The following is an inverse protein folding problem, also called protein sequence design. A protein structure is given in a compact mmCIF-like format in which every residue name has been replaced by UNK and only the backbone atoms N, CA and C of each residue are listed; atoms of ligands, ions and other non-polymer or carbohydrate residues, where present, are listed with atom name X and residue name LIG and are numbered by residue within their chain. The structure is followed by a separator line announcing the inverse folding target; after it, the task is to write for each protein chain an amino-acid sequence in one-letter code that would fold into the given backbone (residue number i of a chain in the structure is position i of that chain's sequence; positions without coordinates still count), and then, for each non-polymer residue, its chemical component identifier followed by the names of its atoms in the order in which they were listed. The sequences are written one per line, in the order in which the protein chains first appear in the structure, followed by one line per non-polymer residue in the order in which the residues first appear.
data_IF_520095227210
#
_entry.id   IF_520095227210
#
_cell.length_a   1.000
_cell.length_b   1.000
_cell.length_c   1.000
_cell.angle_alpha   90.00
_cell.angle_beta   90.00
_cell.angle_gamma   90.00
#
_symmetry.space_group_name_H-M   'P 1'
#
loop_
_entity.id
_entity.type
_entity.pdbx_description
1 polymer ?
#
# COMPACT_ATOMS: atom_id res chain seq x y z
N UNK A 1 -0.17 -9.24 23.67
CA UNK A 1 0.65 -9.47 22.33
C UNK A 1 1.88 -8.52 22.11
N UNK A 2 2.63 -9.30 20.72
CA UNK A 2 3.90 -8.89 20.63
C UNK A 2 5.10 -9.29 21.20
N UNK A 3 5.04 -10.80 22.00
CA UNK A 3 6.47 -10.74 22.66
C UNK A 3 6.70 -12.02 21.58
N UNK A 4 8.37 -11.91 22.17
CA UNK A 4 9.15 -12.71 21.29
C UNK A 4 8.63 -14.17 21.28
N UNK A 5 7.71 -15.03 21.66
CA UNK A 5 6.99 -16.13 21.59
C UNK A 5 5.92 -16.32 20.68
N UNK A 6 5.23 -14.70 20.91
CA UNK A 6 4.00 -14.62 19.76
C UNK A 6 4.63 -14.72 18.38
N UNK A 7 5.38 -13.49 18.15
CA UNK A 7 6.07 -13.32 17.10
C UNK A 7 6.39 -14.79 16.75
N UNK A 8 7.20 -15.44 16.94
CA UNK A 8 7.76 -16.85 16.40
C UNK A 8 6.78 -18.06 16.12
N UNK A 9 5.41 -17.76 16.96
CA UNK A 9 4.48 -18.84 16.75
C UNK A 9 3.90 -18.11 15.45
N UNK A 10 3.35 -17.18 15.23
CA UNK A 10 2.86 -16.43 13.87
C UNK A 10 3.75 -16.65 12.76
N UNK A 11 5.64 -16.88 12.66
CA UNK A 11 6.20 -16.68 11.81
C UNK A 11 5.96 -18.69 11.74
N UNK A 12 6.02 -19.36 12.46
CA UNK A 12 5.92 -20.91 12.13
C UNK A 12 4.70 -20.88 11.92
N UNK A 13 3.53 -20.30 12.04
CA UNK A 13 2.17 -20.37 11.29
C UNK A 13 2.01 -20.14 9.92
N UNK A 14 2.92 -18.95 9.95
CA UNK A 14 3.05 -18.18 8.44
C UNK A 14 3.92 -19.24 7.29
N UNK A 15 4.93 -19.98 7.98
CA UNK A 15 6.02 -20.99 7.10
C UNK A 15 5.32 -22.26 6.59
N UNK A 16 4.35 -22.72 8.08
CA UNK A 16 3.44 -23.70 7.50
C UNK A 16 2.11 -23.52 6.52
N UNK A 17 1.58 -22.56 6.74
CA UNK A 17 0.49 -21.78 5.37
C UNK A 17 1.49 -22.23 4.24
N UNK A 18 2.82 -21.30 4.13
CA UNK A 18 3.43 -21.08 2.90
C UNK A 18 3.88 -22.46 2.36
N UNK A 19 4.47 -23.71 3.35
CA UNK A 19 4.85 -25.17 2.73
C UNK A 19 3.05 -25.68 2.31
N UNK A 20 2.13 -24.86 2.46
CA UNK A 20 1.05 -26.52 2.30
C UNK A 20 0.68 -24.89 0.79
N UNK A 21 0.38 -24.07 0.93
CA UNK A 21 -0.16 -22.85 0.20
C UNK A 21 0.87 -22.54 -1.42
N UNK A 22 2.08 -22.66 -1.28
CA UNK A 22 3.00 -22.07 -2.08
C UNK A 22 3.58 -20.81 -1.41
N UNK A 23 3.90 -19.71 -2.59
CA UNK A 23 4.66 -18.72 -1.97
C UNK A 23 3.20 -17.51 -2.32
N UNK A 24 2.69 -16.93 -1.70
CA UNK A 24 1.78 -15.79 -1.58
C UNK A 24 2.41 -14.93 -3.25
N UNK A 25 0.83 -14.53 -3.41
CA UNK A 25 0.78 -13.95 -4.82
C UNK A 25 1.01 -12.33 -4.80
N UNK A 26 0.09 -11.72 -4.13
CA UNK A 26 -0.28 -10.72 -3.95
C UNK A 26 0.91 -9.98 -2.03
N UNK A 27 1.29 -8.99 -1.82
CA UNK A 27 1.45 -8.39 -0.96
C UNK A 27 0.73 -7.21 -0.94
N UNK A 28 -0.07 -6.76 0.28
CA UNK A 28 -0.51 -5.53 -0.09
C UNK A 28 -0.81 -4.95 2.30
N UNK A 29 -0.35 -3.50 1.53
CA UNK A 29 -0.09 -2.82 3.37
C UNK A 29 -1.26 -2.01 3.23
N UNK A 30 -1.65 -1.74 4.78
CA UNK A 30 -2.83 -1.10 4.82
C UNK A 30 -2.91 -0.77 6.42
N UNK A 31 -2.80 0.66 6.05
CA UNK A 31 -1.70 2.00 6.73
C UNK A 31 -3.18 2.55 7.80
N UNK A 32 -3.66 2.60 8.98
CA UNK A 32 -4.42 3.84 9.26
C UNK A 32 -4.15 5.03 8.84
N UNK A 33 -5.17 5.79 8.78
CA UNK A 33 -4.91 7.17 7.99
C UNK A 33 -5.91 7.84 9.50
N UNK A 34 -5.34 8.76 10.27
CA UNK A 34 -6.10 9.62 11.48
C UNK A 34 -6.80 10.75 10.62
N UNK A 35 -7.10 11.11 9.38
CA UNK A 35 -8.03 12.08 9.07
C UNK A 35 -8.92 11.38 8.40
N UNK A 36 -9.43 9.82 8.77
CA UNK A 36 -10.51 9.06 8.71
C UNK A 36 -12.03 9.97 8.99
N UNK A 37 -13.28 10.22 8.30
CA UNK A 37 -14.06 10.69 8.30
C UNK A 37 -14.79 10.28 10.08
N UNK A 38 -14.30 9.22 10.25
CA UNK A 38 -15.09 8.47 11.71
C UNK A 38 -14.40 8.84 12.73
N UNK A 39 -12.98 9.34 12.67
CA UNK A 39 -11.66 9.68 13.79
C UNK A 39 -12.15 10.90 13.77
N UNK A 40 -12.15 12.12 12.91
CA UNK A 40 -11.88 13.56 12.62
C UNK A 40 -13.03 14.13 13.35
N UNK A 41 -14.60 13.33 12.97
CA UNK A 41 -15.83 13.66 13.59
C UNK A 41 -15.87 13.14 15.07
N UNK A 42 -15.14 12.50 15.65
CA UNK A 42 -14.81 11.79 16.97
C UNK A 42 -13.89 12.62 17.75
N UNK A 43 -13.06 13.52 17.48
CA UNK A 43 -11.92 14.25 17.80
C UNK A 43 -12.33 15.64 17.78
N UNK A 44 -12.94 16.19 16.81
CA UNK A 44 -12.71 17.37 16.50
C UNK A 44 -13.94 18.24 17.50
N UNK A 45 -14.87 17.65 17.64
CA UNK A 45 -16.48 17.96 18.23
C UNK A 45 -15.92 18.02 19.93
N UNK A 46 -14.68 17.29 19.89
CA UNK A 46 -13.81 17.46 21.25
C UNK A 46 -12.89 17.94 21.64
N UNK A 47 -12.68 18.72 20.82
CA UNK A 47 -11.14 19.81 21.08
C UNK A 47 -9.64 18.76 20.98
N UNK A 48 -10.20 17.21 20.72
CA UNK A 48 -8.98 16.61 20.98
C UNK A 48 -8.15 16.34 19.62
N UNK A 49 -7.09 15.60 19.65
CA UNK A 49 -6.09 15.33 18.88
C UNK A 49 -6.45 13.89 18.43
N UNK A 50 -6.27 13.00 16.82
CA UNK A 50 -6.29 11.65 17.23
C UNK A 50 -5.41 10.71 18.13
N UNK A 51 -4.44 11.22 17.92
CA UNK A 51 -3.07 10.74 18.75
C UNK A 51 -3.74 10.82 20.41
N UNK A 52 -4.43 11.38 20.76
CA UNK A 52 -5.46 11.87 22.08
C UNK A 52 -5.85 10.09 22.46
N UNK A 53 -6.58 9.86 21.21
CA UNK A 53 -7.87 8.68 21.10
C UNK A 53 -6.74 7.12 20.54
N UNK A 54 -6.09 6.76 20.64
CA UNK A 54 -5.47 5.91 20.22
C UNK A 54 -6.51 4.42 20.09
N UNK A 55 -7.34 4.49 20.88
CA UNK A 55 -8.32 3.25 21.22
C UNK A 55 -9.54 3.55 19.57
N UNK A 56 -9.88 5.13 19.42
CA UNK A 56 -10.60 4.89 18.64
C UNK A 56 -9.72 4.82 16.93
N UNK A 57 -8.86 5.44 16.72
CA UNK A 57 -7.95 4.93 16.07
C UNK A 57 -8.06 3.50 15.85
N UNK A 58 -7.51 2.47 16.48
CA UNK A 58 -7.33 1.02 16.36
C UNK A 58 -8.29 0.61 16.29
N UNK A 59 -9.49 0.74 16.85
CA UNK A 59 -10.99 0.53 16.41
C UNK A 59 -11.30 0.61 15.27
N UNK A 60 -11.45 1.73 14.94
CA UNK A 60 -11.71 2.12 13.11
C UNK A 60 -11.10 1.54 12.35
N UNK A 61 -9.51 1.28 12.48
CA UNK A 61 -8.64 0.68 11.52
C UNK A 61 -8.48 -0.82 11.56
N UNK A 62 -9.22 -1.51 13.02
CA UNK A 62 -9.91 -2.91 12.67
C UNK A 62 -11.04 -3.25 12.00
N UNK A 63 -11.94 -2.68 11.93
CA UNK A 63 -13.41 -2.30 11.12
C UNK A 63 -13.19 -2.70 9.84
N UNK A 64 -12.20 -1.47 9.40
CA UNK A 64 -11.95 -1.17 8.07
C UNK A 64 -11.03 -2.32 7.53
N UNK A 65 -9.91 -2.88 8.12
CA UNK A 65 -9.29 -3.81 7.98
C UNK A 65 -10.16 -5.23 7.83
N UNK A 66 -10.98 -5.58 8.63
CA UNK A 66 -11.92 -6.44 8.49
C UNK A 66 -13.00 -6.40 7.02
N UNK A 67 -13.46 -5.41 7.25
CA UNK A 67 -13.89 -5.27 5.25
C UNK A 67 -12.92 -5.43 4.89
N UNK A 68 -11.72 -4.83 4.32
CA UNK A 68 -10.80 -5.29 3.37
C UNK A 68 -10.55 -7.26 3.39
N UNK A 69 -10.36 -7.49 4.68
CA UNK A 69 -10.26 -8.84 4.83
C UNK A 69 -11.69 -9.49 3.98
N UNK A 70 -12.73 -9.03 4.29
CA UNK A 70 -13.94 -9.72 3.69
C UNK A 70 -13.90 -8.96 1.89
N UNK A 71 -13.72 -8.19 1.36
CA UNK A 71 -13.51 -8.10 0.52
C UNK A 71 -12.61 -9.05 -0.46
N UNK A 72 -11.10 -8.65 0.37
CA UNK A 72 -10.24 -9.89 -0.53
C UNK A 72 -10.90 -11.39 -0.61
N UNK A 73 -11.55 -12.24 0.92
CA UNK A 73 -11.73 -13.37 1.04
C UNK A 73 -13.13 -14.10 0.12
N UNK A 74 -14.31 -12.92 0.20
CA UNK A 74 -15.45 -13.29 0.36
C UNK A 74 -16.38 -12.80 -1.23
N UNK A 75 -15.34 -11.61 -1.32
CA UNK A 75 -16.20 -10.76 -2.34
C UNK A 75 -15.18 -11.11 -3.68
N UNK A 76 -14.14 -11.63 -3.36
CA UNK A 76 -13.32 -12.46 -4.64
C UNK A 76 -12.47 -11.12 -5.33
N UNK A 77 -12.22 -10.21 -4.60
CA UNK A 77 -11.90 -8.82 -5.71
C UNK A 77 -10.81 -8.99 -6.62
N UNK A 78 -9.58 -9.80 -6.52
CA UNK A 78 -8.61 -10.51 -7.33
C UNK A 78 -8.67 -11.86 -7.67
N UNK A 79 -10.09 -12.76 -7.71
CA UNK A 79 -10.21 -13.82 -7.66
C UNK A 79 -10.63 -14.85 -6.17
N UNK A 80 -10.21 -16.21 -6.93
CA UNK A 80 -10.27 -17.31 -5.37
C UNK A 80 -9.47 -17.03 -4.59
N UNK A 81 -9.62 -17.09 -3.48
CA UNK A 81 -8.62 -17.36 -2.62
C UNK A 81 -8.11 -18.58 -2.05
N UNK A 82 -7.20 -19.13 -1.65
CA UNK A 82 -6.91 -20.20 -1.19
C UNK A 82 -6.57 -19.68 0.47
N UNK A 83 -5.63 -18.56 0.73
CA UNK A 83 -5.67 -18.51 1.59
C UNK A 83 -5.28 -16.82 2.18
N UNK A 84 -5.11 -16.11 3.56
CA UNK A 84 -5.34 -14.91 3.69
C UNK A 84 -4.20 -14.98 4.90
N UNK A 85 -3.10 -14.25 5.13
CA UNK A 85 -2.40 -14.13 6.51
C UNK A 85 -2.14 -12.89 6.73
N UNK A 86 -2.28 -12.46 7.37
CA UNK A 86 -1.89 -10.69 7.53
C UNK A 86 -1.64 -10.95 9.06
N UNK A 87 -0.48 -9.72 9.78
CA UNK A 87 0.02 -9.40 10.51
C UNK A 87 0.01 -7.87 10.83
N UNK A 88 -0.53 -7.52 12.07
CA UNK A 88 -1.09 -5.56 12.09
C UNK A 88 0.43 -5.56 13.03
N UNK A 89 0.79 -4.86 12.79
CA UNK A 89 1.69 -3.80 14.27
C UNK A 89 1.87 -2.36 13.86
N UNK A 90 2.44 -1.55 14.93
CA UNK A 90 2.32 -0.28 15.24
C UNK A 90 3.30 0.54 14.28
N UNK A 91 2.95 1.23 13.48
CA UNK A 91 4.48 2.06 12.82
C UNK A 91 4.89 3.36 13.89
N UNK A 92 5.96 4.35 13.61
CA UNK A 92 6.47 5.02 14.34
C UNK A 92 4.95 5.98 14.11
N UNK A 93 5.27 6.75 15.35
CA UNK A 93 3.85 7.29 15.93
C UNK A 93 2.65 6.38 16.64
N UNK A 94 2.80 5.36 16.61
CA UNK A 94 2.02 4.46 17.30
C UNK A 94 0.49 3.89 16.39
N UNK A 95 0.69 4.34 15.24
CA UNK A 95 -0.45 4.24 14.03
C UNK A 95 -0.66 2.67 13.17
N UNK A 96 -1.52 2.21 13.46
CA UNK A 96 -1.79 0.27 13.42
C UNK A 96 -1.27 0.17 11.81
N UNK A 97 -0.68 -0.50 11.50
CA UNK A 97 -0.26 -1.14 10.16
C UNK A 97 -0.48 -2.31 9.68
N UNK A 98 -1.44 -3.02 8.36
CA UNK A 98 -0.97 -4.36 8.22
C UNK A 98 -0.34 -5.06 6.99
N UNK A 99 0.11 -5.97 7.57
CA UNK A 99 1.06 -6.28 6.04
C UNK A 99 0.10 -8.03 6.11
N UNK A 100 -0.31 -7.73 4.39
CA UNK A 100 -1.54 -8.90 4.23
C UNK A 100 -0.51 -9.52 3.37
N UNK A 101 -0.23 -11.19 3.33
CA UNK A 101 -0.56 -11.73 2.31
C UNK A 101 -1.60 -12.56 1.53
N UNK A 102 -1.49 -12.69 0.53
CA UNK A 102 -2.94 -13.24 -0.23
C UNK A 102 -2.22 -14.42 -1.49
N UNK A 103 -2.74 -15.08 -0.81
CA UNK A 103 -2.63 -16.35 -1.95
C UNK A 103 -3.89 -17.03 -2.39
N UNK A 104 -3.89 -17.01 -3.75
CA UNK A 104 -4.65 -16.92 -4.97
C UNK A 104 -4.96 -18.48 -5.89
N UNK A 105 -6.02 -19.01 -5.75
CA UNK A 105 -6.25 -20.43 -6.41
C UNK A 105 -5.86 -19.96 -7.62
N UNK A 106 -6.24 -19.41 -8.29
CA UNK A 106 -5.96 -19.34 -9.80
C UNK A 106 -4.95 -17.85 -10.06
N UNK A 107 -3.20 -18.08 -10.31
CA UNK A 107 -2.67 -16.90 -10.28
C UNK A 107 -2.95 -16.03 -11.43
N UNK A 108 -1.88 -15.11 -11.33
CA UNK A 108 -1.89 -14.08 -12.73
C UNK A 108 -0.62 -14.23 -13.51
N UNK A 109 -0.93 -15.54 -14.39
CA UNK A 109 0.24 -16.27 -15.17
C UNK A 109 1.38 -15.05 -16.21
N UNK A 110 0.23 -13.66 -16.61
CA UNK A 110 0.57 -13.15 -17.88
C UNK A 110 1.11 -11.57 -17.28
N UNK A 111 1.39 -10.78 -17.91
CA UNK A 111 2.00 -9.24 -17.37
C UNK A 111 1.10 -8.82 -17.74
N UNK A 112 -0.29 -8.99 -18.65
CA UNK A 112 -1.59 -8.72 -18.77
C UNK A 112 -2.57 -8.42 -17.51
N UNK A 113 -2.47 -9.58 -17.31
CA UNK A 113 -3.35 -9.58 -15.54
C UNK A 113 -2.95 -8.95 -14.43
N UNK A 114 -1.57 -8.91 -14.33
CA UNK A 114 -0.75 -7.73 -13.57
C UNK A 114 -1.21 -6.84 -13.92
N UNK A 115 -1.13 -6.21 -15.12
CA UNK A 115 -1.08 -4.47 -15.51
C UNK A 115 -3.01 -4.27 -15.76
N UNK A 116 -4.04 -5.72 -15.29
CA UNK A 116 -5.00 -5.52 -14.89
C UNK A 116 -5.49 -5.28 -13.14
N UNK A 117 -4.59 -5.48 -12.23
CA UNK A 117 -4.80 -5.71 -11.37
C UNK A 117 -4.05 -4.38 -10.40
N UNK A 118 -2.77 -4.26 -11.03
CA UNK A 118 -1.56 -3.31 -9.92
C UNK A 118 -1.45 -2.38 -11.60
N UNK A 119 -1.29 -0.84 -10.84
CA UNK A 119 -1.29 0.39 -11.62
C UNK A 119 -0.09 0.95 -10.59
N UNK A 120 1.06 1.47 -11.83
CA UNK A 120 1.74 2.38 -11.63
C UNK A 120 1.55 3.95 -11.73
N UNK A 121 -0.08 4.08 -12.16
CA UNK A 121 -0.34 5.24 -13.19
C UNK A 121 -0.84 6.00 -12.26
N UNK A 122 -0.84 7.85 -12.41
CA UNK A 122 -1.77 8.36 -11.94
C UNK A 122 -3.04 8.12 -12.35
N UNK A 123 -3.93 8.34 -11.81
CA UNK A 123 -5.74 7.92 -12.47
C UNK A 123 -6.08 9.57 -13.02
N UNK A 124 -6.84 9.45 -14.04
CA UNK A 124 -7.34 10.61 -14.93
C UNK A 124 -8.67 11.17 -14.44
N UNK A 125 -8.31 12.23 -13.61
CA UNK A 125 -8.96 13.43 -12.72
C UNK A 125 -10.18 14.07 -12.85
N UNK A 126 -10.04 13.56 -14.87
CA UNK A 126 -11.55 13.86 -15.04
C UNK A 126 -12.64 12.93 -15.10
N UNK A 127 -12.08 11.55 -15.04
CA UNK A 127 -12.95 10.14 -15.03
C UNK A 127 -13.03 10.09 -13.83
N UNK A 128 -11.78 9.79 -12.99
CA UNK A 128 -12.48 9.72 -11.62
C UNK A 128 -11.38 10.43 -10.47
N UNK A 129 -11.99 11.76 -10.07
CA UNK A 129 -11.29 12.72 -9.31
C UNK A 129 -11.09 12.26 -7.73
N UNK A 130 -11.46 11.42 -7.38
CA UNK A 130 -11.65 10.96 -6.16
C UNK A 130 -10.36 9.75 -6.23
N UNK A 131 -10.13 9.15 -6.85
CA UNK A 131 -9.17 7.96 -7.22
C UNK A 131 -8.28 8.66 -7.41
N UNK A 132 -8.14 10.09 -8.50
CA UNK A 132 -6.96 11.12 -8.67
C UNK A 132 -6.49 11.28 -7.01
N UNK A 133 -7.31 11.59 -6.25
CA UNK A 133 -7.06 13.06 -5.50
C UNK A 133 -6.46 11.92 -4.30
N UNK A 134 -6.97 10.58 -4.14
CA UNK A 134 -6.33 9.59 -3.19
C UNK A 134 -4.92 8.97 -3.63
N UNK A 135 -5.04 8.68 -4.81
CA UNK A 135 -3.47 8.60 -5.39
C UNK A 135 -2.35 9.16 -5.05
N UNK A 136 -2.63 10.96 -5.11
CA UNK A 136 -1.89 11.96 -5.62
C UNK A 136 -1.52 12.17 -4.03
N UNK A 137 -2.31 12.37 -2.53
CA UNK A 137 -2.56 12.22 -1.24
C UNK A 137 -1.48 11.13 -0.80
N UNK A 138 -1.82 9.93 -1.15
CA UNK A 138 -1.23 8.94 0.03
C UNK A 138 -0.29 7.85 -0.90
N UNK A 139 -0.48 7.61 -2.62
CA UNK A 139 0.38 6.63 -3.02
C UNK A 139 1.82 7.48 -3.76
N UNK A 140 1.90 8.70 -3.98
CA UNK A 140 2.69 9.32 -4.45
C UNK A 140 3.93 9.46 -3.74
N UNK A 141 5.09 9.44 -3.91
CA UNK A 141 6.84 9.25 -3.59
C UNK A 141 6.88 10.87 -3.72
N UNK A 142 7.49 11.88 -2.32
CA UNK A 142 7.99 12.95 -2.58
C UNK A 142 8.16 13.47 -3.23
N UNK A 143 8.41 14.76 -3.76
CA UNK A 143 9.43 15.27 -4.56
C UNK A 143 10.98 14.89 -4.00
N UNK A 144 11.92 14.46 -4.67
CA UNK A 144 13.37 14.26 -4.37
C UNK A 144 13.90 14.65 -5.70
N UNK A 145 15.10 13.85 -5.82
CA UNK A 145 16.55 14.02 -6.32
C UNK A 145 16.75 15.59 -7.04
N UNK A 146 16.81 15.90 -8.26
CA UNK A 146 17.05 17.50 -8.90
C UNK A 146 16.21 18.27 -8.32
N UNK A 147 14.70 18.08 -7.71
CA UNK A 147 13.26 18.30 -7.40
C UNK A 147 13.48 18.90 -5.87
N UNK A 148 14.43 17.99 -5.36
CA UNK A 148 14.39 18.41 -4.12
C UNK A 148 15.47 17.59 -3.09
N UNK A 149 17.10 18.00 -3.43
CA UNK A 149 17.82 17.61 -2.64
C UNK A 149 18.03 16.81 -1.25
N UNK A 150 17.31 17.84 -0.18
CA UNK A 150 16.83 17.73 1.19
C UNK A 150 15.93 16.58 1.52
N UNK A 151 15.48 15.89 0.59
CA UNK A 151 14.17 15.07 0.89
C UNK A 151 15.17 13.77 2.09
N UNK A 152 14.17 12.91 2.68
CA UNK A 152 14.79 12.27 3.43
C UNK A 152 15.56 10.90 2.89
N UNK A 153 14.96 10.71 1.53
CA UNK A 153 15.40 9.51 0.51
C UNK A 153 16.63 9.72 0.14
N UNK A 154 17.43 11.12 0.17
CA UNK A 154 18.40 11.18 -0.24
C UNK A 154 19.39 10.86 -0.05
N UNK A 155 20.43 10.37 -0.59
CA UNK A 155 21.45 9.52 -0.22
C UNK A 155 22.53 9.72 -1.13
N UNK A 156 24.00 10.61 -1.20
CA UNK A 156 24.95 10.65 -1.83
C UNK A 156 24.72 11.34 -3.59
N UNK A 157 23.17 12.22 -3.34
CA UNK A 157 23.45 12.67 -4.54
C UNK A 157 21.79 12.20 -4.94
N UNK A 158 21.68 10.96 -4.76
CA UNK A 158 20.61 10.01 -5.63
C UNK A 158 19.36 10.18 -4.32
N UNK A 159 18.29 9.90 -5.24
CA UNK A 159 17.06 9.00 -4.42
C UNK A 159 17.41 7.27 -4.17
N UNK A 160 17.57 7.24 -2.65
CA UNK A 160 17.98 5.45 -2.41
C UNK A 160 16.25 4.80 -2.97
N UNK A 161 15.46 5.05 -3.40
CA UNK A 161 14.57 4.29 -3.60
C UNK A 161 14.31 4.45 -5.40
N UNK A 162 15.37 5.19 -5.85
CA UNK A 162 15.48 5.38 -7.27
C UNK A 162 13.98 5.97 -8.00
N UNK A 163 13.90 7.07 -7.60
CA UNK A 163 13.09 7.99 -7.88
C UNK A 163 13.25 9.30 -9.13
N UNK A 164 12.40 9.55 -10.22
CA UNK A 164 11.48 8.93 -10.38
C UNK A 164 11.47 7.50 -11.33
N UNK A 165 10.54 6.58 -11.53
CA UNK A 165 10.96 5.00 -12.10
C UNK A 165 10.86 5.12 -13.79
N UNK A 166 11.75 4.64 -14.41
CA UNK A 166 11.11 4.91 -15.59
C UNK A 166 10.11 4.43 -16.09
N UNK A 167 9.34 5.30 -17.29
CA UNK A 167 8.45 5.03 -18.06
C UNK A 167 8.88 3.24 -18.52
N UNK A 168 7.47 2.46 -18.55
CA UNK A 168 7.18 1.29 -19.71
C UNK A 168 5.80 1.22 -19.95
N UNK A 169 5.85 0.47 -21.35
CA UNK A 169 4.68 0.04 -22.07
C UNK A 169 3.82 -0.62 -20.91
N UNK A 170 3.89 -1.85 -20.85
CA UNK A 170 4.02 -2.43 -19.96
C UNK A 170 4.92 -3.49 -18.60
N UNK A 171 4.11 -3.97 -18.12
CA UNK A 171 5.08 -4.75 -17.04
C UNK A 171 5.77 -5.53 -17.46
N UNK A 172 7.25 -5.68 -16.84
CA UNK A 172 8.19 -6.52 -16.90
C UNK A 172 8.98 -7.07 -15.88
N UNK A 173 9.59 -7.92 -16.14
CA UNK A 173 10.00 -8.50 -15.02
C UNK A 173 11.28 -8.36 -15.20
N UNK A 174 12.55 -7.88 -14.47
CA UNK A 174 14.53 -7.85 -14.21
C UNK A 174 15.23 -9.11 -14.57
N UNK A 175 16.04 -9.01 -14.64
CA UNK A 175 17.25 -10.23 -14.80
C UNK A 175 16.89 -10.67 -12.88
N UNK A 176 16.95 -9.73 -12.05
CA UNK A 176 16.77 -10.39 -10.58
C UNK A 176 15.31 -10.69 -10.13
N UNK A 177 14.56 -10.93 -11.17
CA UNK A 177 13.47 -11.82 -11.04
C UNK A 177 12.21 -10.49 -10.25
N UNK A 178 12.60 -9.07 -10.47
CA UNK A 178 11.44 -7.96 -9.96
C UNK A 178 10.55 -7.61 -10.91
N UNK A 179 9.34 -7.22 -10.87
CA UNK A 179 8.37 -6.35 -11.82
C UNK A 179 9.31 -5.01 -11.43
N UNK A 180 8.87 -4.56 -12.78
CA UNK A 180 9.33 -3.14 -13.23
C UNK A 180 7.24 -2.85 -13.78
N UNK A 181 6.76 -2.37 -12.98
CA UNK A 181 5.30 -2.21 -13.41
C UNK A 181 5.27 -1.41 -14.32
N UNK A 182 4.13 -1.37 -15.35
CA UNK A 182 3.56 -1.05 -16.56
C UNK A 182 3.54 0.51 -15.44
N UNK A 183 4.31 1.70 -16.56
CA UNK A 183 4.27 3.48 -16.17
C UNK A 183 4.15 4.14 -17.62
N UNK A 184 3.22 4.64 -18.48
CA UNK A 184 3.48 5.03 -19.87
C UNK A 184 3.78 6.42 -19.54
N UNK A 185 4.00 6.72 -19.93
CA UNK A 185 4.43 8.48 -20.19
C UNK A 185 3.23 9.09 -21.14
N UNK A 186 2.28 9.10 -20.35
CA UNK A 186 1.10 9.96 -21.19
C UNK A 186 0.70 11.10 -20.69
N UNK A 187 1.66 11.28 -20.68
CA UNK A 187 1.95 13.71 -20.05
C UNK A 187 1.33 14.10 -18.91
N UNK A 188 0.46 13.02 -18.06
CA UNK A 188 -0.18 13.85 -17.08
C UNK A 188 0.79 13.51 -15.62
N UNK A 189 0.40 14.78 -14.58
CA UNK A 189 1.42 15.56 -13.37
C UNK A 189 0.81 15.42 -12.45
N UNK A 190 1.18 15.71 -11.46
CA UNK A 190 0.08 15.88 -10.35
C UNK A 190 0.93 16.76 -9.17
N UNK A 191 0.57 17.63 -8.75
CA UNK A 191 1.09 18.69 -8.17
C UNK A 191 1.54 18.27 -6.34
N UNK A 192 2.84 18.65 -5.87
CA UNK A 192 3.06 17.96 -4.82
C UNK A 192 4.37 19.39 -3.89
N UNK A 193 3.52 19.71 -2.89
CA UNK A 193 4.44 20.50 -2.39
C UNK A 193 5.00 22.26 -3.50
N UNK A 194 4.28 22.24 -4.13
CA UNK A 194 4.56 23.00 -4.93
C UNK A 194 5.36 22.96 -6.72
N UNK A 195 5.49 21.49 -6.64
CA UNK A 195 6.56 20.85 -7.84
C UNK A 195 5.80 19.73 -8.67
N UNK A 196 5.56 20.04 -9.44
CA UNK A 196 5.06 18.80 -10.77
C UNK A 196 5.88 17.56 -10.71
N UNK A 197 5.33 16.45 -10.20
CA UNK A 197 5.85 15.44 -10.45
C UNK A 197 5.33 14.26 -12.05
N UNK A 198 5.46 13.60 -12.68
CA UNK A 198 5.08 13.10 -13.19
C UNK A 198 4.49 11.53 -12.79
N UNK A 199 3.57 11.36 -13.93
CA UNK A 199 3.22 10.25 -13.65
C UNK A 199 3.80 8.96 -13.72
#
# INVERSE_FOLDING_TARGET
MGGARYMLQNYQDAMAICKWAGYPDLFITFTCNPKWPEITRFVESRGLSPEDRPDILTRVFKIKLDRMIKDLRDNKVFGEVKAVIYTVEFQKRGLPHAHILLFLLNKYPNVGDIDGIISAELPDKKVDPYYYDAVTNFMMHGPCGTARKSSPCMQNGRCTKHFPKKFVSSTTIDEDGYPIYRRRDDGRTAKRVGIELDN
#
